data_IF_894203191714
#
_entry.id   IF_894203191714
#
_cell.length_a   1.000
_cell.length_b   1.000
_cell.length_c   1.000
_cell.angle_alpha   90.00
_cell.angle_beta   90.00
_cell.angle_gamma   90.00
#
_symmetry.space_group_name_H-M   'P 1'
#
loop_
_entity.id
_entity.type
_entity.pdbx_description
1 polymer ?
#
# COMPACT_ATOMS: atom_id res chain seq x y z
N UNK A 1 -26.67 -8.26 16.24
CA UNK A 1 -25.98 -7.31 16.62
C UNK A 1 -24.52 -6.95 15.94
N UNK A 2 -23.85 -7.74 15.78
CA UNK A 2 -22.42 -7.74 15.09
C UNK A 2 -22.46 -7.02 13.75
N UNK A 3 -23.48 -7.35 12.75
CA UNK A 3 -23.66 -7.25 11.65
C UNK A 3 -24.15 -5.73 11.98
N UNK A 4 -24.77 -4.80 12.63
CA UNK A 4 -25.51 -3.33 12.73
C UNK A 4 -24.25 -2.57 12.70
N UNK A 5 -23.28 -2.89 13.64
CA UNK A 5 -21.94 -1.90 13.52
C UNK A 5 -21.30 -2.27 12.81
N UNK A 6 -21.15 -2.82 12.14
CA UNK A 6 -20.57 -3.01 10.49
C UNK A 6 -20.90 -1.67 9.24
N UNK A 7 -22.33 -1.27 9.70
CA UNK A 7 -23.08 -0.08 8.74
C UNK A 7 -22.08 0.95 9.51
N UNK A 8 -22.05 0.90 10.69
CA UNK A 8 -21.51 2.42 11.39
C UNK A 8 -19.53 2.30 11.29
N UNK A 9 -18.99 1.19 10.15
CA UNK A 9 -17.64 1.61 9.53
C UNK A 9 -17.60 3.02 8.91
N UNK A 10 -16.34 3.62 9.31
CA UNK A 10 -15.56 4.96 9.12
C UNK A 10 -15.33 4.90 7.68
N UNK A 11 -16.06 5.63 6.70
CA UNK A 11 -15.90 5.56 5.08
C UNK A 11 -15.07 6.94 5.13
N UNK A 12 -13.95 6.71 4.28
CA UNK A 12 -13.25 7.77 3.41
C UNK A 12 -13.77 7.87 1.94
N UNK A 13 -14.53 8.99 1.29
CA UNK A 13 -14.95 9.30 0.36
C UNK A 13 -13.75 10.28 -0.65
N UNK A 14 -13.17 9.60 -1.49
CA UNK A 14 -12.19 10.22 -2.64
C UNK A 14 -12.86 10.17 -3.91
N UNK A 15 -13.74 11.56 -4.41
CA UNK A 15 -14.01 11.80 -5.60
C UNK A 15 -12.94 12.46 -6.49
N UNK A 16 -12.19 11.82 -7.92
CA UNK A 16 -11.39 12.21 -8.35
C UNK A 16 -11.61 12.54 -10.07
N UNK A 17 -11.39 13.38 -10.69
CA UNK A 17 -11.55 13.69 -12.08
C UNK A 17 -10.46 13.13 -12.74
N UNK A 18 -11.77 12.02 -13.94
CA UNK A 18 -10.89 10.88 -14.84
C UNK A 18 -10.96 11.36 -15.94
N UNK A 19 -11.79 12.07 -16.15
CA UNK A 19 -12.06 12.62 -17.64
C UNK A 19 -12.84 13.82 -18.02
N UNK A 20 -12.49 15.09 -18.83
CA UNK A 20 -12.71 16.01 -18.68
C UNK A 20 -13.19 16.72 -17.96
N UNK A 21 -13.06 16.45 -16.64
CA UNK A 21 -13.35 17.63 -15.43
C UNK A 21 -12.42 18.48 -14.64
N UNK A 22 -13.08 19.49 -14.99
CA UNK A 22 -11.83 20.86 -14.48
C UNK A 22 -12.70 21.21 -13.00
N UNK A 23 -11.86 21.42 -12.41
CA UNK A 23 -12.40 22.37 -10.76
C UNK A 23 -12.24 23.71 -10.95
N UNK A 24 -13.07 24.50 -10.88
CA UNK A 24 -13.82 26.04 -11.06
C UNK A 24 -12.30 26.83 -11.02
N UNK A 25 -11.57 26.26 -9.99
CA UNK A 25 -10.29 27.33 -9.86
C UNK A 25 -8.74 26.38 -9.92
N UNK A 26 -8.89 25.41 -11.10
CA UNK A 26 -7.87 24.81 -11.45
C UNK A 26 -7.69 25.14 -12.78
N UNK A 27 -6.52 24.99 -13.04
CA UNK A 27 -6.09 25.85 -14.53
C UNK A 27 -5.42 24.64 -15.73
N UNK A 28 -5.71 23.42 -15.31
CA UNK A 28 -5.93 22.24 -16.04
C UNK A 28 -6.36 21.11 -15.53
N UNK A 29 -6.95 19.66 -16.52
CA UNK A 29 -7.37 18.65 -15.62
C UNK A 29 -6.52 17.84 -14.75
N UNK A 30 -5.25 17.38 -15.44
CA UNK A 30 -3.92 17.56 -13.95
C UNK A 30 -4.02 18.19 -12.89
N UNK A 31 -4.23 19.27 -13.06
CA UNK A 31 -4.08 20.11 -11.78
C UNK A 31 -5.52 19.97 -11.07
N UNK A 32 -6.48 19.75 -11.41
CA UNK A 32 -7.85 19.46 -11.00
C UNK A 32 -7.75 17.91 -10.55
N UNK A 33 -7.14 16.87 -10.83
CA UNK A 33 -6.38 16.17 -10.47
C UNK A 33 -5.87 15.97 -9.18
N UNK A 34 -5.11 16.85 -9.39
CA UNK A 34 -3.65 17.28 -8.43
C UNK A 34 -4.54 17.63 -6.80
N UNK A 35 -5.32 18.52 -7.50
CA UNK A 35 -5.58 19.45 -6.24
C UNK A 35 -6.84 18.30 -5.37
N UNK A 36 -7.67 17.66 -6.41
CA UNK A 36 -9.03 16.94 -5.86
C UNK A 36 -7.72 15.70 -4.72
N UNK A 37 -6.92 14.83 -4.90
CA UNK A 37 -6.20 14.02 -4.44
C UNK A 37 -5.42 15.05 -3.11
N UNK A 38 -4.55 16.09 -3.25
CA UNK A 38 -4.77 16.92 -2.03
C UNK A 38 -5.83 17.21 -1.12
N UNK A 39 -6.57 17.96 -1.28
CA UNK A 39 -7.81 18.15 -0.37
C UNK A 39 -8.79 16.80 -0.07
N UNK A 40 -7.88 15.67 -0.56
CA UNK A 40 -8.13 14.60 0.16
C UNK A 40 -7.45 14.38 1.70
N UNK A 41 -6.02 14.45 1.30
CA UNK A 41 -5.06 14.23 1.99
C UNK A 41 -4.93 15.15 3.16
N UNK A 42 -5.44 16.40 2.76
CA UNK A 42 -5.78 17.54 4.02
C UNK A 42 -7.60 16.91 5.21
N UNK A 43 -7.89 15.80 4.55
CA UNK A 43 -9.31 15.22 5.15
C UNK A 43 -8.07 14.05 6.40
N UNK A 44 -9.06 13.88 7.40
CA UNK A 44 -8.51 12.62 8.07
C UNK A 44 -9.50 12.74 9.50
N UNK A 45 -9.09 11.75 10.91
CA UNK A 45 -9.96 12.02 11.62
C UNK A 45 -8.93 12.10 12.93
N UNK A 46 -9.97 12.44 14.22
CA UNK A 46 -8.89 12.65 15.60
C UNK A 46 -7.92 13.51 15.78
N UNK A 47 -8.41 14.74 14.67
CA UNK A 47 -7.67 15.76 14.55
C UNK A 47 -6.40 15.70 13.83
N UNK A 48 -5.72 14.55 13.17
CA UNK A 48 -4.89 14.52 11.90
C UNK A 48 -5.47 13.89 11.14
N UNK A 49 -4.44 14.22 9.86
CA UNK A 49 -4.50 14.17 8.52
C UNK A 49 -3.60 13.33 7.72
N UNK A 50 -4.14 12.90 6.43
CA UNK A 50 -3.63 11.76 5.97
C UNK A 50 -2.20 12.84 5.23
N UNK A 51 -1.85 13.82 5.09
CA UNK A 51 -0.91 15.04 4.73
C UNK A 51 -0.40 14.68 6.13
N UNK A 52 -0.53 15.22 6.96
CA UNK A 52 0.97 14.64 8.03
C UNK A 52 0.90 13.69 8.24
N UNK A 53 0.38 12.30 8.04
CA UNK A 53 0.57 10.83 8.03
C UNK A 53 2.10 10.51 7.13
N UNK A 54 1.29 11.37 5.95
CA UNK A 54 2.17 11.44 4.60
C UNK A 54 4.12 12.08 4.87
N UNK A 55 3.70 13.47 5.68
CA UNK A 55 5.21 13.85 6.22
C UNK A 55 5.47 13.18 7.13
N UNK A 56 5.14 12.69 8.04
CA UNK A 56 5.66 11.63 9.07
C UNK A 56 6.63 10.56 8.65
N UNK A 57 5.64 9.44 7.36
CA UNK A 57 6.54 8.59 7.00
C UNK A 57 7.58 8.76 6.05
N UNK A 58 7.60 10.15 5.19
CA UNK A 58 8.30 10.72 4.24
C UNK A 58 9.55 11.01 4.85
N UNK A 59 9.70 11.56 5.66
CA UNK A 59 10.46 12.49 6.17
C UNK A 59 10.71 11.46 7.75
N UNK A 60 10.44 10.48 7.46
CA UNK A 60 10.87 9.34 8.84
C UNK A 60 11.01 9.59 10.27
N UNK A 61 10.03 10.55 10.34
CA UNK A 61 9.83 10.92 11.98
C UNK A 61 9.82 9.99 13.02
N UNK A 62 9.51 8.71 12.87
CA UNK A 62 9.46 7.81 13.90
C UNK A 62 10.30 7.23 14.23
N UNK A 63 11.85 7.49 13.61
CA UNK A 63 13.08 6.62 13.85
C UNK A 63 14.30 8.54 13.54
N UNK A 64 14.42 8.37 12.53
CA UNK A 64 15.85 9.28 12.32
C UNK A 64 15.33 10.03 11.05
N UNK A 65 15.29 11.51 11.73
CA UNK A 65 14.33 12.06 10.60
C UNK A 65 15.16 12.73 9.44
N UNK A 66 14.57 12.67 7.96
CA UNK A 66 15.08 13.56 7.29
C UNK A 66 15.18 15.28 7.31
N UNK A 67 16.09 15.77 6.68
CA UNK A 67 16.17 17.29 6.64
C UNK A 67 15.01 17.62 5.58
N UNK A 68 15.20 16.45 4.25
CA UNK A 68 15.00 16.41 2.83
C UNK A 68 14.74 15.42 2.12
N UNK A 69 13.54 15.78 1.28
CA UNK A 69 13.17 14.67 0.32
C UNK A 69 12.97 15.21 -0.82
N UNK A 70 13.57 14.63 -1.63
CA UNK A 70 14.26 14.38 -3.23
C UNK A 70 12.92 14.52 -3.95
N UNK A 71 12.19 15.47 -4.15
CA UNK A 71 11.35 15.18 -5.05
C UNK A 71 11.75 15.29 -7.05
N UNK A 72 11.23 13.67 -7.66
CA UNK A 72 11.97 13.71 -8.86
C UNK A 72 11.56 14.41 -9.85
N UNK A 73 10.68 14.90 -9.93
CA UNK A 73 9.65 16.28 -11.16
C UNK A 73 9.11 16.82 -10.24
N UNK A 74 9.01 18.16 -11.13
CA UNK A 74 8.41 18.87 -10.76
C UNK A 74 7.02 18.93 -11.80
N UNK A 75 5.45 18.91 -10.81
CA UNK A 75 4.60 18.62 -11.81
C UNK A 75 4.31 19.53 -12.34
N UNK A 76 4.76 20.98 -12.45
CA UNK A 76 4.31 22.23 -13.34
C UNK A 76 5.36 22.54 -14.18
N UNK A 77 6.41 22.83 -14.12
CA UNK A 77 7.69 22.90 -14.96
C UNK A 77 8.87 21.52 -15.44
N UNK A 78 8.37 20.52 -14.64
CA UNK A 78 8.86 19.13 -15.18
C UNK A 78 10.44 19.42 -14.69
N UNK A 79 11.08 20.58 -13.96
CA UNK A 79 12.30 20.33 -13.40
C UNK A 79 12.55 19.28 -12.28
N UNK A 80 13.60 18.66 -12.73
CA UNK A 80 13.97 17.58 -11.91
C UNK A 80 14.90 17.67 -10.54
N UNK A 81 14.84 16.75 -9.11
CA UNK A 81 15.69 17.01 -7.71
C UNK A 81 15.06 18.32 -7.51
N UNK A 82 13.75 18.28 -6.88
CA UNK A 82 13.21 19.74 -6.71
C UNK A 82 13.19 19.02 -4.64
N UNK A 83 14.66 20.03 -4.00
CA UNK A 83 14.38 19.55 -3.05
C UNK A 83 13.20 19.94 -2.13
N UNK A 84 12.40 18.91 -0.82
CA UNK A 84 11.35 19.21 -0.49
C UNK A 84 11.89 19.46 0.61
N UNK A 85 12.30 20.34 1.68
CA UNK A 85 12.43 20.18 3.22
C UNK A 85 12.02 20.14 4.51
N UNK A 86 12.06 20.07 5.59
CA UNK A 86 11.06 19.89 6.86
C UNK A 86 10.32 20.99 6.95
N UNK A 87 10.58 21.95 6.56
CA UNK A 87 10.41 23.23 6.47
C UNK A 87 9.46 23.74 5.90
N UNK A 88 8.58 22.73 5.02
CA UNK A 88 7.26 22.54 4.80
C UNK A 88 6.18 22.96 5.88
N UNK A 89 5.67 23.97 5.44
CA UNK A 89 4.91 24.69 7.41
C UNK A 89 3.55 23.83 7.49
N UNK A 90 4.10 23.11 9.00
CA UNK A 90 3.15 22.22 9.13
C UNK A 90 1.59 22.55 8.71
N UNK A 91 0.82 22.93 8.58
CA UNK A 91 -0.21 23.39 8.39
C UNK A 91 -0.90 23.45 6.99
N UNK A 92 0.27 23.72 5.72
CA UNK A 92 0.20 23.82 4.42
C UNK A 92 0.32 22.51 3.91
N UNK A 93 1.10 21.90 3.74
CA UNK A 93 1.48 20.53 3.49
C UNK A 93 1.81 21.14 1.90
N UNK A 94 2.59 21.76 1.34
CA UNK A 94 2.88 22.05 -0.21
C UNK A 94 3.74 23.09 -0.20
N UNK A 95 4.82 23.45 -0.95
CA UNK A 95 5.74 24.04 -1.46
C UNK A 95 5.63 24.67 -2.73
N UNK A 96 6.73 25.94 -2.82
CA UNK A 96 6.77 26.59 -4.34
C UNK A 96 8.16 26.22 -4.72
N UNK A 97 7.77 25.54 -6.08
CA UNK A 97 8.79 25.44 -7.00
C UNK A 97 10.25 26.36 -6.96
N UNK A 98 11.66 26.17 -6.84
CA UNK A 98 12.53 26.86 -7.13
C UNK A 98 12.19 27.67 -8.19
N UNK A 99 12.17 27.10 -9.23
CA UNK A 99 12.02 27.20 -10.63
C UNK A 99 10.87 28.08 -11.63
N UNK A 100 9.88 27.71 -11.12
CA UNK A 100 8.28 28.54 -11.53
C UNK A 100 7.84 28.83 -10.36
N UNK A 101 7.94 29.01 -9.54
CA UNK A 101 7.35 29.76 -8.06
C UNK A 101 5.66 28.76 -8.16
N UNK A 102 5.69 27.57 -8.93
CA UNK A 102 4.29 27.08 -8.97
C UNK A 102 4.41 26.06 -7.59
N UNK A 103 3.17 25.79 -6.95
CA UNK A 103 2.71 25.15 -6.33
C UNK A 103 2.93 23.63 -6.38
N UNK A 104 3.53 22.92 -5.39
CA UNK A 104 3.99 21.70 -5.31
C UNK A 104 3.47 21.14 -3.93
N UNK A 105 2.16 20.24 -4.52
CA UNK A 105 1.83 19.42 -3.12
C UNK A 105 2.35 18.37 -2.48
N UNK A 106 2.03 18.10 -0.93
CA UNK A 106 2.62 17.27 -0.70
C UNK A 106 2.41 15.42 -1.00
N UNK A 107 1.34 15.22 -1.83
CA UNK A 107 1.00 14.40 -2.62
C UNK A 107 1.34 14.26 -4.32
N UNK A 108 2.27 15.10 -4.58
CA UNK A 108 3.03 15.33 -5.55
C UNK A 108 4.33 14.28 -5.91
N UNK A 109 4.52 13.87 -4.31
CA UNK A 109 5.31 12.87 -4.56
C UNK A 109 4.96 11.72 -5.06
N UNK A 110 4.06 11.19 -5.45
CA UNK A 110 3.52 10.24 -5.70
C UNK A 110 3.25 9.89 -7.39
N UNK A 111 4.05 11.19 -7.49
CA UNK A 111 4.00 11.22 -9.31
C UNK A 111 3.31 10.80 -10.20
N UNK A 112 2.00 10.66 -9.90
CA UNK A 112 0.56 10.42 -10.29
C UNK A 112 0.17 11.31 -11.73
N UNK A 113 0.86 12.71 -11.23
CA UNK A 113 0.63 13.52 -12.17
C UNK A 113 1.07 12.85 -13.98
N UNK A 114 2.78 12.26 -13.62
CA UNK A 114 3.08 11.71 -15.15
C UNK A 114 2.50 11.06 -15.47
N UNK A 115 1.70 9.93 -14.77
CA UNK A 115 0.68 9.19 -15.87
C UNK A 115 -0.70 9.70 -16.28
N UNK A 116 -0.97 10.97 -16.33
CA UNK A 116 -2.18 11.63 -16.11
C UNK A 116 -1.65 12.75 -17.39
N UNK A 117 -2.34 12.20 -18.72
CA UNK A 117 -3.01 12.91 -20.02
C UNK A 117 -4.14 13.49 -19.96
N UNK A 118 -3.85 15.04 -20.79
CA UNK A 118 -4.91 15.88 -20.68
C UNK A 118 -6.05 15.27 -21.53
N UNK A 119 -5.25 14.65 -22.95
CA UNK A 119 -6.44 14.54 -24.01
C UNK A 119 -6.84 13.18 -23.31
N UNK A 120 -6.05 11.96 -23.23
CA UNK A 120 -6.42 10.67 -22.78
C UNK A 120 -6.87 10.12 -21.11
N UNK A 121 -7.00 11.36 -20.38
CA UNK A 121 -7.09 11.07 -18.97
C UNK A 121 -6.74 10.80 -18.26
N UNK A 122 -7.13 10.24 -16.90
CA UNK A 122 -6.49 9.54 -15.83
C UNK A 122 -6.75 8.04 -15.45
N UNK A 123 -7.29 7.66 -16.81
CA UNK A 123 -8.10 6.13 -16.05
C UNK A 123 -7.03 5.10 -15.66
N UNK A 124 -5.78 4.94 -16.55
CA UNK A 124 -4.46 4.08 -15.99
C UNK A 124 -4.09 4.13 -14.51
N UNK A 125 -4.39 5.67 -14.08
CA UNK A 125 -3.60 6.04 -12.91
C UNK A 125 -4.62 5.47 -11.24
N UNK A 126 -6.24 5.05 -11.72
CA UNK A 126 -6.93 4.84 -10.35
C UNK A 126 -6.72 3.87 -10.09
N UNK A 127 -5.74 2.63 -10.06
CA UNK A 127 -5.29 1.30 -9.94
C UNK A 127 -4.13 1.38 -8.76
N UNK A 128 -3.20 2.43 -9.62
CA UNK A 128 -2.50 3.24 -8.38
C UNK A 128 -2.84 4.11 -7.01
N UNK A 129 -3.86 4.77 -7.30
CA UNK A 129 -4.41 5.47 -6.49
C UNK A 129 -5.00 4.78 -5.37
N UNK A 130 -5.91 3.70 -5.66
CA UNK A 130 -6.22 2.35 -5.06
C UNK A 130 -4.96 1.81 -3.99
N UNK A 131 -4.38 1.36 -4.79
CA UNK A 131 -3.08 0.83 -3.26
C UNK A 131 -3.00 1.75 -2.95
N UNK A 132 -2.25 2.99 -3.19
CA UNK A 132 -1.59 4.08 -2.38
C UNK A 132 -2.51 4.60 -1.41
N UNK A 133 -3.65 4.68 -1.85
CA UNK A 133 -4.68 5.02 -0.43
C UNK A 133 -4.93 4.11 0.35
N UNK A 134 -5.07 2.78 0.30
CA UNK A 134 -4.86 2.08 1.27
C UNK A 134 -3.94 1.89 1.77
N UNK A 135 -2.81 1.35 1.07
CA UNK A 135 -1.49 1.63 2.24
C UNK A 135 -1.16 2.82 3.42
N UNK A 136 -1.83 3.90 2.59
CA UNK A 136 -1.32 5.41 3.35
C UNK A 136 -2.49 5.28 4.87
N UNK A 137 -3.76 5.03 4.40
CA UNK A 137 -4.57 4.54 5.39
C UNK A 137 -4.30 3.66 6.84
N UNK A 138 -3.31 2.30 5.95
CA UNK A 138 -3.05 1.77 7.30
C UNK A 138 -1.60 2.17 8.09
N UNK A 139 -0.89 3.36 7.19
CA UNK A 139 0.24 3.95 8.11
C UNK A 139 -0.50 4.79 8.87
N UNK A 140 -1.51 5.67 8.30
CA UNK A 140 -2.45 6.58 9.24
C UNK A 140 -2.70 5.87 10.79
N UNK A 141 -3.07 4.58 10.46
CA UNK A 141 -3.45 3.89 11.85
C UNK A 141 -2.77 3.66 12.70
N UNK A 142 -1.33 2.86 11.92
CA UNK A 142 -0.22 2.57 12.54
C UNK A 142 0.11 4.01 13.70
N UNK A 143 0.38 5.06 12.76
CA UNK A 143 0.81 6.38 13.37
C UNK A 143 -0.43 6.37 14.63
N UNK A 144 -1.55 6.49 14.40
CA UNK A 144 -2.79 6.58 15.59
C UNK A 144 -2.44 5.91 16.67
N UNK A 145 -1.93 4.85 16.29
CA UNK A 145 -1.72 3.75 17.65
C UNK A 145 -0.80 4.05 18.05
N UNK A 146 0.68 4.15 17.77
CA UNK A 146 1.81 4.53 18.11
C UNK A 146 1.89 5.64 18.84
N UNK A 147 1.05 6.73 18.79
CA UNK A 147 0.79 7.99 19.73
C UNK A 147 0.02 7.94 20.67
N UNK A 148 -0.59 7.01 20.24
CA UNK A 148 -2.18 6.87 21.42
C UNK A 148 -1.14 6.17 22.72
N UNK A 149 -1.18 4.37 22.02
CA UNK A 149 -0.72 3.44 22.91
C UNK A 149 -0.50 2.24 22.14
N UNK A 150 1.53 2.27 21.58
CA UNK A 150 1.92 1.55 21.23
C UNK A 150 1.74 0.21 21.46
N UNK A 151 1.73 -0.55 22.78
CA UNK A 151 1.12 -1.82 23.00
C UNK A 151 0.01 -2.29 22.34
N UNK A 152 -0.77 -1.76 21.80
CA UNK A 152 -1.91 -2.12 20.78
C UNK A 152 -1.31 -2.90 19.56
N UNK A 153 -0.14 -2.09 19.08
CA UNK A 153 0.26 -2.87 17.91
C UNK A 153 0.94 -4.24 17.76
N UNK A 154 1.19 -4.71 19.08
CA UNK A 154 1.10 -6.49 19.53
C UNK A 154 0.10 -7.09 19.35
N UNK A 155 -1.03 -6.61 19.82
CA UNK A 155 -2.53 -7.14 19.38
C UNK A 155 -3.50 -6.79 18.25
N UNK A 156 -2.74 -6.36 16.98
CA UNK A 156 -3.47 -6.02 15.81
C UNK A 156 -2.24 -6.50 14.79
N UNK A 157 -3.61 -7.35 14.08
CA UNK A 157 -3.04 -7.84 12.48
C UNK A 157 -3.60 -6.76 11.29
N UNK A 158 -2.71 -6.12 11.01
CA UNK A 158 -3.26 -5.75 9.55
C UNK A 158 -2.94 -6.17 8.42
N UNK A 159 -4.54 -6.31 7.56
CA UNK A 159 -4.56 -6.95 6.28
C UNK A 159 -5.04 -6.31 5.34
N UNK A 160 -4.10 -6.11 3.96
CA UNK A 160 -4.70 -5.28 3.05
C UNK A 160 -5.25 -6.74 1.88
N UNK A 161 -6.20 -6.15 1.16
CA UNK A 161 -6.26 -6.80 0.06
C UNK A 161 -5.78 -6.80 -1.22
N UNK A 162 -5.03 -7.49 -1.70
CA UNK A 162 -3.60 -7.58 -1.85
C UNK A 162 -2.43 -7.47 -1.88
N UNK A 163 -1.52 -7.13 -2.83
CA UNK A 163 0.05 -7.24 -2.37
C UNK A 163 0.79 -6.25 -1.29
N UNK A 164 1.14 -6.59 -0.43
CA UNK A 164 1.92 -5.21 0.30
C UNK A 164 3.13 -4.75 -1.19
N UNK A 165 2.94 -4.02 -1.74
CA UNK A 165 3.21 -3.57 -3.02
C UNK A 165 2.61 -2.18 -3.84
N UNK A 166 4.07 -0.98 -4.00
CA UNK A 166 3.22 -0.15 -4.88
C UNK A 166 3.70 -0.40 -6.73
N UNK A 167 3.12 -0.01 -7.35
CA UNK A 167 3.15 -0.14 -8.38
C UNK A 167 2.89 0.91 -9.21
N UNK A 168 3.74 1.06 -10.34
CA UNK A 168 3.86 2.20 -11.42
C UNK A 168 4.48 3.19 -10.85
N UNK A 169 3.87 4.96 -10.85
CA UNK A 169 4.50 5.76 -10.71
C UNK A 169 4.71 5.86 -9.30
N UNK A 170 3.66 5.34 -7.88
CA UNK A 170 3.63 5.13 -6.67
C UNK A 170 4.94 4.01 -6.17
N UNK A 171 5.59 3.76 -6.94
CA UNK A 171 6.64 2.62 -6.30
C UNK A 171 7.68 2.80 -5.48
N UNK A 172 8.05 4.76 -5.82
CA UNK A 172 8.98 4.94 -4.82
C UNK A 172 8.24 5.12 -3.11
N UNK A 173 7.06 4.75 -2.85
CA UNK A 173 6.58 4.43 -1.71
C UNK A 173 6.94 3.15 -1.14
N UNK A 174 7.77 2.39 -2.08
CA UNK A 174 7.78 0.95 -1.29
C UNK A 174 9.46 1.49 -0.33
N UNK A 175 10.02 2.56 -0.58
CA UNK A 175 11.17 2.26 0.47
C UNK A 175 10.76 2.82 1.70
N UNK A 176 9.80 4.17 1.49
CA UNK A 176 9.27 4.09 3.50
C UNK A 176 8.63 3.99 3.95
N UNK A 177 7.62 2.82 2.95
CA UNK A 177 7.35 1.88 3.88
C UNK A 177 7.94 0.46 4.26
N UNK A 178 8.60 0.27 3.57
CA UNK A 178 9.74 -0.52 3.82
C UNK A 178 10.55 -0.34 5.51
N UNK A 179 11.38 0.84 5.12
CA UNK A 179 11.92 1.44 6.60
C UNK A 179 10.72 1.36 7.60
N UNK A 180 9.59 1.68 7.65
CA UNK A 180 8.64 1.97 8.63
C UNK A 180 8.54 0.39 8.73
N UNK A 181 8.07 -0.34 8.60
CA UNK A 181 8.08 -1.94 9.25
C UNK A 181 9.13 -2.52 9.43
N UNK A 182 10.34 -1.91 8.83
CA UNK A 182 11.34 -2.47 9.63
C UNK A 182 11.58 -2.11 11.06
N UNK A 183 11.45 -0.85 10.97
CA UNK A 183 11.93 0.05 12.42
C UNK A 183 11.04 -1.15 13.54
N UNK A 184 9.35 -0.36 12.56
CA UNK A 184 8.18 -1.04 13.72
C UNK A 184 8.64 -2.47 14.46
N UNK A 185 9.37 -3.86 12.84
CA UNK A 185 9.29 -4.80 13.58
C UNK A 185 10.59 -4.98 14.64
N UNK A 186 11.42 -3.57 14.85
CA UNK A 186 12.81 -4.02 15.43
C UNK A 186 12.44 -3.08 16.91
N UNK A 187 11.60 -2.12 16.61
CA UNK A 187 11.32 -1.16 18.06
C UNK A 187 9.81 -1.48 18.90
N UNK A 188 9.04 -1.92 17.81
CA UNK A 188 7.46 -2.43 18.62
C UNK A 188 7.45 -4.23 18.28
N UNK A 189 6.13 -4.16 17.69
CA UNK A 189 5.87 -5.78 17.01
C UNK A 189 4.96 -4.97 15.84
N UNK A 190 4.80 -5.96 14.77
CA UNK A 190 3.49 -5.89 14.08
C UNK A 190 3.50 -6.95 13.23
N UNK A 191 2.17 -7.46 13.27
CA UNK A 191 1.46 -8.42 12.23
C UNK A 191 0.64 -7.85 11.21
N UNK A 192 1.27 -8.11 9.88
CA UNK A 192 1.00 -7.18 8.81
C UNK A 192 1.04 -8.07 7.61
N UNK A 193 -0.10 -8.41 7.02
CA UNK A 193 -0.16 -9.02 5.84
C UNK A 193 -0.82 -8.61 4.60
N UNK A 194 -0.11 -8.58 2.96
CA UNK A 194 -1.06 -8.45 2.24
C UNK A 194 -1.78 -9.97 1.83
N UNK A 195 -3.04 -10.20 1.20
CA UNK A 195 -3.16 -11.24 0.57
C UNK A 195 -3.49 -11.15 -1.11
N UNK A 196 -3.33 -11.62 -1.89
CA UNK A 196 -3.40 -11.71 -3.03
C UNK A 196 -5.00 -13.08 -3.22
N UNK A 197 -5.90 -12.13 -4.31
CA UNK A 197 -6.97 -13.16 -4.79
C UNK A 197 -6.66 -13.18 -6.36
N UNK A 198 -6.18 -12.87 -6.70
CA UNK A 198 -5.95 -12.86 -8.39
C UNK A 198 -4.92 -12.66 -9.28
N UNK A 199 -4.38 -13.16 -10.40
CA UNK A 199 -3.57 -12.78 -10.78
C UNK A 199 -2.27 -13.63 -10.78
N UNK A 200 -1.22 -14.49 -11.61
CA UNK A 200 -0.54 -15.46 -11.87
C UNK A 200 -0.20 -16.20 -11.13
N UNK A 201 0.24 -16.00 -9.62
CA UNK A 201 0.52 -16.23 -8.22
C UNK A 201 -0.25 -16.89 -7.61
N UNK A 202 -1.41 -16.63 -7.30
CA UNK A 202 -3.29 -17.36 -6.86
C UNK A 202 -3.58 -18.37 -7.94
N UNK A 203 -3.04 -18.30 -9.20
CA UNK A 203 -3.54 -19.24 -10.47
C UNK A 203 -2.78 -20.19 -10.05
N UNK A 204 -1.31 -20.07 -9.77
CA UNK A 204 -0.11 -20.99 -9.78
C UNK A 204 -0.59 -21.78 -8.37
N UNK A 205 -0.93 -21.15 -7.28
CA UNK A 205 -1.60 -21.76 -6.35
C UNK A 205 -2.03 -22.61 -6.14
N UNK A 206 -3.04 -22.40 -7.23
CA UNK A 206 -4.29 -23.69 -7.22
C UNK A 206 -4.02 -24.22 -8.11
N UNK A 207 -3.27 -24.36 -8.94
CA UNK A 207 -2.60 -25.67 -9.43
C UNK A 207 -2.12 -26.47 -8.86
N UNK A 208 -0.86 -26.14 -8.28
CA UNK A 208 -0.17 -27.08 -7.19
C UNK A 208 -1.18 -27.08 -5.65
N UNK A 209 -1.85 -26.44 -5.77
CA UNK A 209 -2.55 -26.81 -4.52
C UNK A 209 -2.56 -28.33 -3.81
N UNK A 210 -3.53 -29.09 -4.65
CA UNK A 210 -3.71 -30.84 -4.54
C UNK A 210 -2.32 -31.27 -4.35
N UNK A 211 -1.18 -31.03 -4.35
CA UNK A 211 0.18 -31.20 -4.53
C UNK A 211 1.11 -30.82 -2.50
N UNK A 212 0.48 -29.78 -2.80
CA UNK A 212 0.92 -29.46 -0.76
C UNK A 212 0.12 -30.38 -0.13
N UNK A 213 0.78 -30.36 0.87
CA UNK A 213 0.56 -31.37 2.11
C UNK A 213 -0.23 -30.02 3.22
N UNK A 214 -1.34 -30.27 4.30
CA UNK A 214 -2.05 -29.42 4.55
C UNK A 214 -0.73 -28.19 6.23
N UNK A 215 -0.61 -27.15 6.26
CA UNK A 215 0.29 -26.80 7.12
C UNK A 215 1.72 -26.52 5.91
N UNK A 216 1.27 -26.33 4.86
CA UNK A 216 2.76 -26.10 4.18
C UNK A 216 2.72 -24.56 3.55
N UNK A 217 4.19 -24.04 4.22
CA UNK A 217 4.60 -23.06 3.51
C UNK A 217 5.46 -22.97 3.13
N UNK A 218 5.40 -22.34 1.37
CA UNK A 218 6.19 -22.28 0.45
C UNK A 218 6.33 -21.31 0.12
N UNK A 219 7.65 -21.01 0.64
CA UNK A 219 8.53 -19.39 0.50
C UNK A 219 9.06 -19.26 -1.48
N UNK A 220 8.90 -18.23 -1.90
CA UNK A 220 9.11 -18.16 -3.74
C UNK A 220 10.20 -17.22 -3.81
N UNK A 221 11.55 -17.55 -4.08
CA UNK A 221 12.18 -17.17 -4.63
C UNK A 221 12.52 -16.82 -6.31
N UNK A 222 13.44 -16.41 -6.40
CA UNK A 222 13.50 -15.78 -7.96
C UNK A 222 13.52 -17.28 -9.19
N UNK A 223 14.02 -18.02 -8.46
CA UNK A 223 14.01 -19.39 -9.09
C UNK A 223 12.76 -19.80 -9.30
N UNK A 224 12.33 -20.34 -8.17
CA UNK A 224 10.83 -21.06 -8.37
C UNK A 224 10.07 -19.64 -9.55
N UNK A 225 10.13 -18.02 -8.99
CA UNK A 225 8.64 -17.30 -9.76
C UNK A 225 8.93 -17.68 -10.70
N UNK A 226 10.40 -17.64 -12.01
CA UNK A 226 10.43 -17.25 -13.22
C UNK A 226 10.50 -18.45 -13.99
N UNK A 227 10.41 -19.98 -12.77
CA UNK A 227 10.43 -20.91 -13.53
C UNK A 227 9.15 -21.47 -13.59
N UNK A 228 8.23 -21.36 -12.65
CA UNK A 228 7.06 -21.93 -12.79
C UNK A 228 5.39 -20.64 -12.43
N UNK A 229 5.71 -19.60 -12.63
CA UNK A 229 4.66 -18.87 -12.18
C UNK A 229 4.98 -17.55 -13.11
N UNK A 230 5.78 -16.72 -13.41
CA UNK A 230 6.10 -15.86 -14.54
C UNK A 230 7.18 -16.08 -15.39
N UNK A 231 6.64 -15.54 -16.58
CA UNK A 231 7.87 -15.78 -17.85
C UNK A 231 9.27 -14.76 -17.65
N UNK A 232 9.73 -15.12 -18.05
CA UNK A 232 11.40 -14.83 -17.43
C UNK A 232 12.75 -15.08 -17.65
N UNK A 233 13.61 -15.13 -16.98
CA UNK A 233 15.38 -15.47 -17.08
C UNK A 233 15.33 -15.26 -15.86
N UNK A 234 15.88 -16.48 -15.26
CA UNK A 234 16.07 -16.30 -13.68
C UNK A 234 16.93 -15.61 -13.87
N UNK A 235 17.64 -14.55 -12.98
CA UNK A 235 18.52 -13.75 -12.73
C UNK A 235 18.80 -13.44 -10.99
N UNK A 236 19.71 -14.27 -10.52
CA UNK A 236 19.87 -14.26 -9.03
C UNK A 236 20.42 -13.17 -8.30
N UNK A 237 20.91 -12.49 -9.12
CA UNK A 237 21.42 -10.95 -8.56
C UNK A 237 20.69 -9.70 -8.15
N UNK A 238 18.96 -9.93 -9.21
CA UNK A 238 18.34 -8.71 -9.25
C UNK A 238 16.84 -9.72 -8.09
N UNK A 239 16.36 -9.39 -7.34
CA UNK A 239 15.10 -9.77 -6.16
C UNK A 239 14.22 -9.04 -7.57
N UNK A 240 13.37 -10.67 -7.32
CA UNK A 240 12.00 -9.86 -7.93
C UNK A 240 11.40 -8.95 -7.74
N UNK A 241 10.57 -7.92 -8.36
CA UNK A 241 10.24 -6.77 -8.24
C UNK A 241 10.67 -5.74 -6.96
N UNK A 242 12.41 -5.64 -7.00
CA UNK A 242 12.52 -4.92 -6.13
C UNK A 242 12.41 -3.38 -5.95
N UNK A 243 12.15 -2.79 -6.45
CA UNK A 243 11.85 -1.42 -6.90
C UNK A 243 10.28 -1.11 -6.60
N UNK A 244 9.25 -1.98 -6.56
CA UNK A 244 7.35 -1.97 -5.87
C UNK A 244 7.21 -2.77 -4.72
N UNK A 245 7.98 -3.95 -4.56
CA UNK A 245 7.54 -4.99 -3.49
C UNK A 245 8.48 -4.01 -1.94
N UNK A 246 7.85 -3.96 -1.14
CA UNK A 246 8.55 -3.90 0.41
C UNK A 246 8.39 -5.24 1.26
N UNK A 247 7.49 -6.03 0.53
CA UNK A 247 7.75 -7.76 1.36
C UNK A 247 8.05 -8.78 0.50
N UNK A 248 8.22 -9.71 1.11
CA UNK A 248 8.12 -11.14 0.54
C UNK A 248 6.64 -11.99 0.13
N UNK A 249 7.22 -12.99 -1.30
CA UNK A 249 5.53 -13.80 -1.30
C UNK A 249 6.28 -15.20 -0.64
N UNK A 250 4.72 -15.58 -0.33
CA UNK A 250 4.78 -16.68 -0.41
C UNK A 250 3.06 -17.64 -0.58
N UNK A 251 3.20 -19.00 -0.52
CA UNK A 251 2.01 -19.71 -0.56
C UNK A 251 1.91 -20.22 0.13
N UNK A 252 0.96 -20.59 1.08
CA UNK A 252 0.49 -20.74 2.40
C UNK A 252 -1.09 -21.85 1.98
N UNK A 253 -0.68 -22.87 2.32
CA UNK A 253 -1.66 -24.19 2.56
C UNK A 253 -2.25 -24.07 3.67
N UNK A 254 -3.08 -23.88 4.39
CA UNK A 254 -3.28 -23.65 5.84
C UNK A 254 -3.88 -25.33 6.32
N UNK A 255 -4.34 -25.52 7.71
CA UNK A 255 -4.33 -27.04 7.90
C UNK A 255 -5.45 -27.53 7.52
N UNK A 256 -7.05 -27.05 7.08
CA UNK A 256 -8.13 -27.40 6.73
C UNK A 256 -8.06 -27.13 5.16
N UNK A 257 -6.83 -26.69 4.50
CA UNK A 257 -6.62 -27.64 3.09
C UNK A 257 -6.76 -26.34 1.99
N UNK A 258 -7.76 -24.53 2.39
CA UNK A 258 -7.65 -23.95 1.42
C UNK A 258 -5.85 -23.25 1.79
N UNK A 259 -5.60 -22.49 0.05
CA UNK A 259 -4.96 -21.80 0.11
C UNK A 259 -4.59 -20.68 -0.22
N UNK A 260 -3.22 -19.98 0.12
CA UNK A 260 -3.46 -18.37 0.27
C UNK A 260 -2.07 -17.82 -0.61
N UNK A 261 -1.93 -16.37 -1.57
CA UNK A 261 -1.00 -16.06 -1.58
C UNK A 261 -0.75 -14.90 -0.17
N UNK A 262 0.60 -14.78 0.11
CA UNK A 262 0.09 -13.79 1.15
C UNK A 262 1.75 -13.14 0.96
N UNK A 263 1.75 -12.05 1.53
CA UNK A 263 3.45 -11.34 1.32
C UNK A 263 3.08 -10.84 2.57
N UNK A 264 4.22 -10.54 2.77
CA UNK A 264 4.37 -9.84 5.00
C UNK A 264 5.62 -9.12 4.35
N UNK A 265 5.76 -8.00 5.22
CA UNK A 265 7.16 -7.23 4.84
C UNK A 265 8.30 -7.91 5.13
N UNK A 266 9.30 -7.68 4.54
CA UNK A 266 10.92 -8.16 4.71
C UNK A 266 11.54 -6.69 4.82
N UNK A 267 12.99 -6.73 5.65
CA UNK A 267 13.81 -6.14 6.16
C UNK A 267 14.82 -5.71 4.83
N UNK A 268 15.12 -6.36 3.91
CA UNK A 268 15.75 -5.81 2.50
C UNK A 268 15.00 -6.54 1.51
N UNK A 269 14.62 -6.22 0.08
CA UNK A 269 14.62 -6.80 -0.89
C UNK A 269 15.19 -7.73 -1.38
N UNK A 270 16.45 -8.49 -0.87
CA UNK A 270 16.78 -9.12 -1.40
C UNK A 270 17.32 -10.63 -0.78
N UNK A 271 16.18 -10.50 0.24
CA UNK A 271 15.22 -11.95 1.41
C UNK A 271 14.95 -12.47 -0.13
N UNK A 272 14.35 -12.01 -1.08
CA UNK A 272 13.48 -12.71 -2.19
C UNK A 272 14.80 -13.64 -3.10
N UNK A 273 15.81 -13.40 -2.58
CA UNK A 273 16.54 -14.20 -4.02
C UNK A 273 17.12 -16.01 -2.79
N UNK A 274 16.85 -15.48 -1.68
CA UNK A 274 16.92 -16.72 -0.66
C UNK A 274 16.10 -16.86 0.91
N UNK A 275 14.91 -16.92 0.55
CA UNK A 275 14.34 -16.16 1.94
C UNK A 275 14.03 -17.40 2.78
N UNK A 276 13.95 -17.58 3.99
CA UNK A 276 13.99 -18.46 4.50
C UNK A 276 13.14 -18.01 5.54
N UNK A 277 12.35 -18.91 6.45
CA UNK A 277 10.97 -18.16 7.54
C UNK A 277 11.78 -17.33 8.82
N UNK A 278 13.14 -16.92 9.10
CA UNK A 278 12.99 -16.26 9.79
C UNK A 278 13.10 -14.64 9.34
N UNK A 279 13.31 -14.74 7.75
CA UNK A 279 13.02 -13.46 7.30
C UNK A 279 11.97 -12.77 7.64
N UNK A 280 10.85 -13.12 8.15
CA UNK A 280 9.78 -12.97 8.10
C UNK A 280 9.22 -12.58 9.58
N UNK A 281 8.95 -11.29 9.95
CA UNK A 281 8.44 -11.25 11.31
C UNK A 281 7.27 -11.56 11.71
N UNK A 282 6.97 -12.57 12.52
CA UNK A 282 5.61 -13.09 13.24
C UNK A 282 5.01 -14.02 12.01
N UNK A 283 5.88 -14.62 11.48
CA UNK A 283 4.98 -15.12 10.35
C UNK A 283 4.05 -16.20 10.45
N UNK A 284 4.17 -17.42 11.58
CA UNK A 284 3.25 -18.49 12.16
C UNK A 284 2.31 -17.91 12.81
N UNK A 285 2.04 -16.80 13.75
CA UNK A 285 1.21 -15.66 13.98
C UNK A 285 0.46 -15.38 13.06
N UNK A 286 0.90 -14.95 11.82
CA UNK A 286 0.36 -14.15 10.73
C UNK A 286 -0.29 -15.26 10.34
N UNK A 287 -0.08 -15.96 9.54
CA UNK A 287 -0.93 -17.22 9.03
C UNK A 287 -1.76 -17.87 10.33
N UNK A 288 -1.23 -18.22 11.11
CA UNK A 288 -2.48 -18.89 12.46
C UNK A 288 -3.83 -17.95 12.08
N UNK A 289 -3.65 -16.83 11.86
CA UNK A 289 -4.93 -15.64 12.18
C UNK A 289 -5.54 -15.57 11.34
N UNK A 290 -4.81 -16.07 9.87
CA UNK A 290 -5.23 -15.47 8.49
C UNK A 290 -6.44 -16.62 8.43
N UNK A 291 -5.54 -17.94 8.84
CA UNK A 291 -6.46 -19.28 9.12
C UNK A 291 -7.49 -19.23 9.04
N UNK A 292 -7.90 -18.54 10.51
CA UNK A 292 -8.83 -18.36 11.33
C UNK A 292 -10.32 -17.45 10.84
N UNK A 293 -9.53 -16.29 10.00
CA UNK A 293 -9.99 -15.34 9.65
C UNK A 293 -10.96 -16.11 8.37
N UNK A 294 -11.02 -17.04 7.85
CA UNK A 294 -11.73 -18.35 6.41
C UNK A 294 -12.99 -17.28 6.56
N UNK A 295 -13.08 -16.76 5.28
CA UNK A 295 -14.54 -16.90 4.80
C UNK A 295 -15.22 -18.48 4.14
N UNK A 296 -16.42 -18.88 4.37
CA UNK A 296 -16.58 -19.93 3.64
C UNK A 296 -17.70 -19.32 2.66
N UNK A 297 -17.91 -17.74 2.70
CA UNK A 297 -19.30 -17.78 1.28
C UNK A 297 -18.37 -17.14 -0.39
N UNK A 298 -16.69 -16.72 0.15
CA UNK A 298 -16.48 -16.86 -1.06
C UNK A 298 -14.96 -17.30 -1.04
N UNK A 299 -14.81 -18.28 -2.48
CA UNK A 299 -13.38 -18.54 -2.75
C UNK A 299 -11.87 -17.50 -2.43
N UNK A 300 -11.06 -17.84 -1.25
CA UNK A 300 -9.85 -17.00 -1.19
C UNK A 300 -10.20 -15.60 -0.27
N UNK A 301 -11.36 -15.40 0.05
CA UNK A 301 -11.58 -14.27 0.85
C UNK A 301 -11.74 -14.34 2.56
N UNK A 302 -11.37 -13.37 2.89
CA UNK A 302 -11.01 -13.15 4.62
C UNK A 302 -12.76 -12.89 4.80
N UNK A 303 -13.40 -13.04 5.96
CA UNK A 303 -14.26 -12.76 6.04
C UNK A 303 -14.62 -11.57 6.61
N UNK A 304 -13.79 -10.26 7.29
CA UNK A 304 -13.84 -8.92 7.23
C UNK A 304 -13.68 -8.74 5.87
N UNK A 305 -12.92 -8.57 4.86
CA UNK A 305 -12.59 -8.23 3.49
C UNK A 305 -13.81 -8.35 2.32
N UNK A 306 -14.33 -9.77 2.46
CA UNK A 306 -15.66 -9.93 1.79
C UNK A 306 -16.83 -9.07 2.37
N UNK A 307 -17.03 -8.81 3.40
CA UNK A 307 -17.77 -7.80 4.25
C UNK A 307 -17.89 -6.81 4.09
N UNK A 308 -16.60 -6.02 4.18
CA UNK A 308 -16.55 -4.67 3.62
C UNK A 308 -16.66 -4.30 2.36
N UNK A 309 -16.48 -5.36 1.31
CA UNK A 309 -16.90 -5.12 0.02
C UNK A 309 -18.26 -5.44 -0.47
N UNK A 310 -18.95 -5.83 0.49
CA UNK A 310 -20.27 -6.33 0.13
C UNK A 310 -21.66 -4.81 0.49
N UNK A 311 -20.59 -3.86 1.95
CA UNK A 311 -21.27 -2.98 2.26
C UNK A 311 -20.68 -1.57 1.49
N UNK A 312 -19.92 -1.54 0.31
CA UNK A 312 -19.54 -0.56 -0.37
C UNK A 312 -19.79 -0.89 -1.55
N UNK A 313 -19.93 -2.14 -2.17
CA UNK A 313 -20.68 -2.46 -3.51
C UNK A 313 -22.36 -1.20 -3.72
N UNK A 314 -22.06 -0.82 -4.98
CA UNK A 314 -23.25 0.13 -5.52
C UNK A 314 -24.48 -0.66 -5.58
N UNK A 315 -24.36 -1.77 -5.51
CA UNK A 315 -25.99 -2.31 -5.38
C UNK A 315 -26.63 -2.05 -4.33
N UNK A 316 -26.25 -1.48 -3.05
CA UNK A 316 -27.15 -1.69 -1.95
C UNK A 316 -27.27 -0.03 -1.78
N UNK A 317 -26.59 0.81 -2.48
CA UNK A 317 -27.06 2.44 -2.33
C UNK A 317 -26.83 2.71 -4.14
N UNK A 318 -28.16 3.16 -4.62
CA UNK A 318 -28.59 3.23 -5.54
C UNK A 318 -28.16 5.37 -5.14
N UNK A 319 -27.46 5.94 -6.23
CA UNK A 319 -27.13 6.90 -6.12
C UNK A 319 -28.34 8.00 -6.31
#
# INVERSE_FOLDING_TARGET
>A
EDMAKLNTIERYKLALPTKNILLKDAASFKESFRKSLFDFFMKGSSGETFAETLRWLIFQEFDAPLDEYNLSTCPNCAAGNIPLGVKIKKTEFSYQCPHCKKEIYITDIFRLHEAIDDELGAGGVLGYVNVLIEQIIIVYLIKAILETKPAILSETLFIKDGPLAFFGQTANMQKPLRHLTTFLSEKHNLFLAGLEKSGPFVEHADEIGKKLKPGTILLLDNTYIYKYILPGKVDNTAPYARSSYYSGKMIFKSVDGKIYVVTIPTKNADVVLAPKKSDFHNLDAILTNIQKLRCDMYDNSLFPVALANKLVSLANHPS
#
